data_IF_828174550507
#
_entry.id   IF_828174550507
#
_cell.length_a   1.000
_cell.length_b   1.000
_cell.length_c   1.000
_cell.angle_alpha   90.00
_cell.angle_beta   90.00
_cell.angle_gamma   90.00
#
_symmetry.space_group_name_H-M   'P 1'
#
loop_
_entity.id
_entity.type
_entity.pdbx_description
1 polymer ?
#
# COMPACT_ATOMS: atom_id res chain seq x y z
N UNK A 1 -0.93 -16.98 -4.79
CA UNK A 1 -2.06 -16.29 -4.43
C UNK A 1 -1.94 -16.90 -2.65
N UNK A 2 -1.84 -15.76 -2.07
CA UNK A 2 -1.70 -16.01 -0.55
C UNK A 2 -2.86 -15.83 0.11
N UNK A 3 -3.84 -16.91 0.74
CA UNK A 3 -5.34 -17.27 1.55
C UNK A 3 -6.11 -16.48 1.89
N UNK A 4 -5.73 -15.45 2.19
CA UNK A 4 -6.65 -14.30 2.79
C UNK A 4 -7.42 -14.11 2.21
N UNK A 5 -8.44 -14.28 1.86
CA UNK A 5 -10.12 -13.84 1.71
C UNK A 5 -10.45 -12.90 2.39
N UNK A 6 -10.47 -11.72 1.77
CA UNK A 6 -11.04 -10.52 2.21
C UNK A 6 -11.91 -10.09 1.22
N UNK A 7 -13.45 -9.76 2.01
CA UNK A 7 -14.93 -9.42 0.71
C UNK A 7 -14.72 -8.16 -0.03
N UNK A 8 -14.90 -7.99 -1.09
CA UNK A 8 -15.09 -6.61 -1.78
C UNK A 8 -15.49 -5.34 -1.18
N UNK A 9 -14.56 -4.49 -0.44
CA UNK A 9 -14.58 -3.52 0.12
C UNK A 9 -13.81 -3.43 1.18
N UNK A 10 -13.35 -4.67 1.54
CA UNK A 10 -13.00 -5.04 2.95
C UNK A 10 -11.32 -4.97 2.77
N UNK A 11 -10.87 -4.13 1.49
CA UNK A 11 -9.34 -3.73 1.29
C UNK A 11 -9.58 -2.47 0.39
N UNK A 12 -9.34 -1.33 0.95
CA UNK A 12 -9.16 0.32 0.31
C UNK A 12 -7.99 0.89 0.36
N UNK A 13 -7.79 1.67 -0.32
CA UNK A 13 -6.50 2.59 -0.43
C UNK A 13 -6.80 4.11 -0.77
N UNK A 14 -6.08 4.99 -0.02
CA UNK A 14 -5.59 6.26 -0.51
C UNK A 14 -4.44 6.05 -0.87
N UNK A 15 -4.49 7.00 -2.08
CA UNK A 15 -2.73 7.14 -2.50
C UNK A 15 -2.40 8.77 -2.94
N UNK A 16 -1.16 9.27 -2.14
CA UNK A 16 -0.86 10.89 -2.13
C UNK A 16 0.01 10.78 -3.08
N UNK A 17 0.14 11.88 -3.85
CA UNK A 17 1.51 12.07 -4.43
C UNK A 17 1.84 13.66 -3.84
N UNK A 18 3.67 13.70 -4.00
CA UNK A 18 4.14 14.95 -4.11
C UNK A 18 4.80 15.24 -5.15
N UNK A 19 4.08 16.29 -5.92
CA UNK A 19 4.94 17.16 -6.76
C UNK A 19 5.86 18.28 -6.17
N UNK A 20 7.39 18.30 -7.12
CA UNK A 20 8.20 19.50 -6.48
C UNK A 20 8.94 19.84 -7.98
N UNK A 21 9.13 21.27 -7.52
CA UNK A 21 9.84 21.58 -8.61
C UNK A 21 11.37 21.38 -8.52
N UNK A 22 11.87 20.50 -9.87
CA UNK A 22 13.35 20.03 -10.10
C UNK A 22 13.27 20.80 -11.22
N UNK A 23 14.29 21.51 -11.24
CA UNK A 23 15.11 21.68 -12.58
C UNK A 23 14.19 22.55 -13.18
N UNK A 24 13.08 23.23 -12.45
CA UNK A 24 12.35 24.31 -13.21
C UNK A 24 10.79 23.68 -13.96
N UNK A 25 10.88 22.22 -13.72
CA UNK A 25 10.00 21.22 -14.05
C UNK A 25 9.12 20.58 -12.59
N UNK A 26 8.32 20.59 -12.66
CA UNK A 26 7.36 19.68 -11.90
C UNK A 26 7.04 18.61 -12.12
N UNK A 27 7.69 17.47 -10.99
CA UNK A 27 7.61 16.59 -10.72
C UNK A 27 7.32 15.54 -9.73
N UNK A 28 6.97 14.37 -10.07
CA UNK A 28 6.40 13.47 -8.76
C UNK A 28 7.15 12.79 -8.30
N UNK A 29 7.87 13.43 -6.96
CA UNK A 29 8.78 12.96 -6.07
C UNK A 29 8.02 12.10 -4.73
N UNK A 30 6.88 11.67 -4.68
CA UNK A 30 6.96 11.19 -3.60
C UNK A 30 5.14 10.42 -3.95
N UNK A 31 5.25 9.07 -3.48
CA UNK A 31 4.16 8.56 -3.73
C UNK A 31 3.48 8.08 -1.88
N UNK A 32 2.93 8.25 -0.95
CA UNK A 32 2.33 7.57 0.16
C UNK A 32 1.07 6.86 -0.17
N UNK A 33 0.82 5.91 0.05
CA UNK A 33 -0.20 4.96 0.16
C UNK A 33 -0.86 4.35 1.50
N UNK A 34 -2.13 4.98 1.68
CA UNK A 34 -2.60 4.38 3.29
C UNK A 34 -3.80 3.23 3.13
N UNK A 35 -3.97 2.15 3.32
CA UNK A 35 -4.56 0.99 3.14
C UNK A 35 -5.07 0.91 4.69
N UNK A 36 -6.78 0.80 4.40
CA UNK A 36 -7.59 0.18 5.01
C UNK A 36 -8.17 -0.91 4.91
N UNK A 37 -7.55 -2.00 5.88
CA UNK A 37 -8.30 -3.21 5.75
C UNK A 37 -9.51 -3.95 6.60
N UNK A 38 -10.22 -4.26 6.45
CA UNK A 38 -11.17 -4.86 7.82
C UNK A 38 -11.07 -6.50 7.38
N UNK A 39 -10.54 -7.26 8.33
CA UNK A 39 -10.75 -8.49 8.42
C UNK A 39 -11.53 -9.38 9.41
N UNK A 40 -11.75 -10.15 8.59
CA UNK A 40 -13.37 -10.76 9.52
C UNK A 40 -12.91 -11.55 10.97
N UNK A 41 -13.73 -11.87 11.53
CA UNK A 41 -13.25 -12.45 12.89
C UNK A 41 -13.04 -13.71 12.38
N UNK A 42 -12.20 -13.99 13.69
CA UNK A 42 -10.87 -15.28 13.34
C UNK A 42 -9.53 -14.73 12.38
N UNK A 43 -9.85 -13.72 11.74
CA UNK A 43 -8.28 -13.97 11.16
C UNK A 43 -7.19 -13.88 11.74
N UNK A 44 -6.40 -14.78 10.93
CA UNK A 44 -4.68 -14.92 11.40
C UNK A 44 -4.04 -13.28 11.75
N UNK A 45 -4.12 -12.25 12.11
CA UNK A 45 -3.30 -11.14 12.30
C UNK A 45 -2.11 -11.69 12.01
N UNK A 46 -0.89 -12.37 12.09
CA UNK A 46 -0.15 -12.14 12.27
C UNK A 46 0.69 -12.66 10.52
N UNK A 47 -0.38 -13.75 10.34
CA UNK A 47 -0.30 -14.07 8.93
C UNK A 47 -0.65 -12.68 8.13
N UNK A 48 -1.56 -11.79 8.23
CA UNK A 48 -1.97 -10.66 7.30
C UNK A 48 -0.91 -9.78 7.78
N UNK A 49 -0.31 -9.56 8.75
CA UNK A 49 1.31 -8.15 8.97
C UNK A 49 2.46 -9.00 8.30
N UNK A 50 2.52 -10.12 8.26
CA UNK A 50 3.50 -10.74 7.30
C UNK A 50 3.22 -10.60 5.72
N UNK A 51 2.22 -10.83 5.06
CA UNK A 51 1.51 -10.30 4.18
C UNK A 51 2.10 -8.84 3.79
N UNK A 52 1.35 -7.99 4.29
CA UNK A 52 1.44 -6.86 4.75
C UNK A 52 3.41 -6.15 4.04
N UNK A 53 3.85 -6.65 5.33
CA UNK A 53 5.27 -6.35 5.62
C UNK A 53 5.86 -6.47 3.88
N UNK A 54 5.14 -7.59 3.36
CA UNK A 54 6.08 -7.76 1.59
C UNK A 54 5.41 -7.62 0.52
N UNK A 55 4.35 -6.81 1.06
CA UNK A 55 3.56 -6.49 0.07
C UNK A 55 4.27 -5.55 -1.29
N UNK A 56 4.45 -4.45 -0.16
CA UNK A 56 5.52 -3.34 -1.57
C UNK A 56 6.71 -3.53 -2.55
N UNK A 57 7.16 -4.71 -1.45
CA UNK A 57 8.26 -5.31 -2.44
C UNK A 57 7.49 -5.83 -3.54
N UNK A 58 6.69 -6.85 -3.58
CA UNK A 58 6.19 -7.24 -4.51
C UNK A 58 4.67 -6.99 -5.36
N UNK A 59 4.75 -5.28 -5.07
CA UNK A 59 3.96 -4.57 -6.01
C UNK A 59 4.33 -4.22 -7.41
N UNK A 60 3.83 -4.91 -8.29
CA UNK A 60 4.32 -4.18 -9.62
C UNK A 60 4.54 -2.93 -10.08
N UNK A 61 3.41 -1.81 -9.92
CA UNK A 61 3.45 -1.01 -10.18
C UNK A 61 4.72 -0.14 -8.95
N UNK A 62 4.20 -0.26 -7.92
CA UNK A 62 5.69 0.41 -7.01
C UNK A 62 6.81 -0.18 -7.04
N UNK A 63 7.30 -1.47 -8.04
CA UNK A 63 8.32 -2.03 -8.83
C UNK A 63 8.90 -1.25 -10.08
N UNK A 64 8.00 -0.78 -10.81
CA UNK A 64 7.93 0.12 -11.87
C UNK A 64 8.79 1.46 -11.68
N UNK A 65 8.66 2.13 -10.59
CA UNK A 65 8.18 3.65 -10.58
C UNK A 65 9.35 3.62 -9.14
N UNK A 66 9.92 2.84 -9.01
CA UNK A 66 10.85 2.50 -7.54
C UNK A 66 12.00 3.70 -8.08
N UNK A 67 12.59 3.75 -9.04
CA UNK A 67 13.85 4.44 -9.19
C UNK A 67 13.58 6.34 -8.95
N UNK A 68 12.38 6.23 -9.51
CA UNK A 68 12.28 7.42 -9.77
C UNK A 68 11.48 8.55 -9.12
N UNK A 69 10.43 7.17 -7.89
CA UNK A 69 9.68 8.63 -7.33
C UNK A 69 9.98 7.24 -5.33
N UNK A 70 10.44 8.35 -4.37
CA UNK A 70 10.15 7.88 -3.16
C UNK A 70 8.92 6.90 -3.17
N UNK A 71 8.62 5.98 -2.68
CA UNK A 71 7.52 5.13 -2.24
C UNK A 71 7.54 4.77 -0.58
N UNK A 72 6.14 4.82 0.22
CA UNK A 72 5.96 4.72 1.52
C UNK A 72 4.46 4.51 1.56
N UNK A 73 4.36 3.72 2.92
CA UNK A 73 2.79 3.23 3.01
C UNK A 73 2.70 2.78 4.45
N UNK A 74 1.46 3.37 4.54
CA UNK A 74 0.59 3.11 6.21
C UNK A 74 -0.32 1.82 6.12
N UNK A 75 -0.72 1.34 7.10
CA UNK A 75 -2.68 0.88 7.30
C UNK A 75 -3.12 0.30 8.17
N UNK A 76 -4.17 1.04 8.46
CA UNK A 76 -4.82 0.74 9.26
C UNK A 76 -5.79 -0.61 8.95
N UNK A 77 -5.54 -1.59 10.05
CA UNK A 77 -6.23 -3.05 10.14
C UNK A 77 -7.45 -2.96 11.33
N UNK A 78 -8.28 -3.49 11.06
CA UNK A 78 -9.87 -3.09 12.05
C UNK A 78 -10.40 -4.52 11.99
N UNK A 79 -11.07 -4.99 12.84
CA UNK A 79 -12.00 -6.43 12.63
C UNK A 79 -13.30 -5.71 11.82
N UNK A 80 -13.48 -6.77 10.97
CA UNK A 80 -15.30 -6.01 10.22
C UNK A 80 -16.40 -6.82 11.16
#
# INVERSE_FOLDING_TARGET
MRGIRVADGDISCTAEGTNEVVDRIIVLTKIHVHYTLRLPEGADREAVDRALASHVVKCPTAQSIKDSVEISWTADVTPS
#
